data_IF_363524069226
#
_entry.id   IF_363524069226
#
_cell.length_a   1.000
_cell.length_b   1.000
_cell.length_c   1.000
_cell.angle_alpha   90.00
_cell.angle_beta   90.00
_cell.angle_gamma   90.00
#
_symmetry.space_group_name_H-M   'P 1'
#
loop_
_entity.id
_entity.type
_entity.pdbx_description
1 polymer ?
#
# COMPACT_ATOMS: atom_id res chain seq x y z
N UNK A 1 -11.94 -7.58 -6.60
CA UNK A 1 -10.69 -7.57 -7.50
C UNK A 1 -10.88 -8.38 -8.77
N UNK A 2 -9.86 -7.37 -9.79
CA UNK A 2 -9.96 -8.05 -11.18
C UNK A 2 -9.06 -9.56 -11.26
N UNK A 3 -8.22 -9.90 -10.64
CA UNK A 3 -7.58 -11.45 -10.35
C UNK A 3 -8.35 -12.62 -9.58
N UNK A 4 -9.69 -11.77 -9.48
CA UNK A 4 -10.85 -13.23 -9.17
C UNK A 4 -10.36 -13.76 -8.07
N UNK A 5 -9.84 -13.19 -6.84
CA UNK A 5 -9.60 -13.78 -5.30
C UNK A 5 -11.07 -13.83 -4.76
N UNK A 6 -11.62 -12.56 -5.20
CA UNK A 6 -12.70 -12.41 -4.60
C UNK A 6 -12.95 -11.00 -3.27
N UNK A 7 -11.15 -10.47 -3.12
CA UNK A 7 -10.86 -9.63 -2.63
C UNK A 7 -11.77 -8.22 -2.80
N UNK A 8 -11.76 -7.71 -1.26
CA UNK A 8 -12.64 -6.22 -1.51
C UNK A 8 -11.29 -4.93 -0.94
N UNK A 9 -11.19 -4.38 -1.49
CA UNK A 9 -10.48 -3.40 -0.79
C UNK A 9 -11.48 -2.24 -0.56
N UNK A 10 -11.11 -2.14 0.96
CA UNK A 10 -11.82 -0.61 1.79
C UNK A 10 -11.22 0.81 1.41
N UNK A 11 -11.73 1.60 1.50
CA UNK A 11 -10.96 2.69 1.75
C UNK A 11 -12.35 4.17 2.34
N UNK A 12 -11.88 5.05 3.27
CA UNK A 12 -12.69 6.18 3.85
C UNK A 12 -12.72 7.21 3.18
N UNK A 13 -13.56 8.00 2.47
CA UNK A 13 -14.16 9.02 2.05
C UNK A 13 -14.60 10.06 2.50
N UNK A 14 -13.43 11.04 2.87
CA UNK A 14 -13.34 12.21 3.77
C UNK A 14 -13.78 13.72 2.45
N UNK A 15 -14.89 14.24 3.04
CA UNK A 15 -15.08 15.66 2.37
C UNK A 15 -14.80 16.54 3.22
N UNK A 16 -14.50 18.08 2.46
CA UNK A 16 -14.06 18.77 3.08
C UNK A 16 -15.36 19.27 3.38
N UNK A 17 -15.41 20.08 4.50
CA UNK A 17 -16.78 21.05 5.38
C UNK A 17 -17.29 22.13 3.89
N UNK A 18 -16.18 22.65 3.34
CA UNK A 18 -16.50 23.90 2.47
C UNK A 18 -15.85 23.33 1.12
N UNK A 19 -16.69 22.59 -0.22
CA UNK A 19 -16.28 22.06 -1.63
C UNK A 19 -15.68 23.24 -2.24
N UNK A 20 -14.25 23.07 -2.69
CA UNK A 20 -14.28 23.90 -3.85
C UNK A 20 -14.00 23.39 -5.11
N UNK A 21 -15.08 24.00 -5.92
CA UNK A 21 -15.21 23.70 -7.46
C UNK A 21 -13.89 23.70 -8.21
N UNK A 22 -13.82 22.31 -8.81
CA UNK A 22 -12.76 21.97 -9.54
C UNK A 22 -11.33 21.43 -9.07
N UNK A 23 -11.48 20.93 -7.80
CA UNK A 23 -10.51 20.36 -6.96
C UNK A 23 -10.85 18.67 -7.39
N UNK A 24 -9.54 17.98 -7.75
CA UNK A 24 -9.04 17.02 -8.07
C UNK A 24 -9.47 16.02 -6.68
N UNK A 25 -9.95 14.73 -6.80
CA UNK A 25 -9.69 13.62 -5.48
C UNK A 25 -8.62 13.41 -4.99
N UNK A 26 -7.94 13.39 -4.06
CA UNK A 26 -6.80 13.14 -3.53
C UNK A 26 -7.04 11.73 -3.22
N UNK A 27 -6.17 10.69 -3.68
CA UNK A 27 -6.04 9.13 -3.16
C UNK A 27 -5.40 9.19 -2.68
N UNK A 28 -4.57 9.03 -0.70
CA UNK A 28 -3.95 8.46 -0.08
C UNK A 28 -3.08 7.37 -0.13
N UNK A 29 -2.51 6.91 -0.67
CA UNK A 29 -1.81 5.56 -0.60
C UNK A 29 -0.59 5.00 0.76
N UNK A 30 -1.15 4.21 1.83
CA UNK A 30 -0.54 4.29 3.21
C UNK A 30 0.99 3.39 2.60
N UNK A 31 1.87 3.31 3.69
CA UNK A 31 3.15 2.61 3.51
C UNK A 31 2.98 1.11 4.23
N UNK A 32 3.62 0.37 4.31
CA UNK A 32 3.75 -1.11 4.74
C UNK A 32 3.35 -0.98 6.13
N UNK A 33 2.82 -1.91 6.83
CA UNK A 33 1.97 -2.01 8.29
C UNK A 33 1.09 -0.90 8.37
N UNK A 34 1.07 0.18 7.71
CA UNK A 34 -0.08 1.17 7.80
C UNK A 34 -1.25 0.98 7.15
N UNK A 35 -2.67 1.92 7.63
CA UNK A 35 -3.52 2.05 6.98
C UNK A 35 -4.58 2.93 7.03
N UNK A 36 -5.78 3.93 6.59
CA UNK A 36 -6.24 4.96 7.03
C UNK A 36 -6.33 5.64 8.24
N UNK A 37 -6.30 4.93 9.12
CA UNK A 37 -5.84 5.91 10.45
C UNK A 37 -4.44 6.05 10.78
N UNK A 38 -3.68 5.44 9.94
CA UNK A 38 -2.02 5.80 10.64
C UNK A 38 -2.33 7.33 10.25
N UNK A 39 -1.41 7.74 11.61
CA UNK A 39 -1.52 9.15 11.83
C UNK A 39 -0.74 10.23 10.36
N UNK A 40 -0.11 10.01 9.45
CA UNK A 40 0.03 10.65 8.69
C UNK A 40 -0.70 11.09 7.08
N UNK A 41 -1.13 9.62 7.31
CA UNK A 41 -2.76 9.64 6.68
C UNK A 41 -3.87 10.66 6.99
N UNK A 42 -4.09 10.51 8.45
CA UNK A 42 -5.21 11.46 8.96
C UNK A 42 -4.19 12.91 9.16
N UNK A 43 -3.24 13.22 9.35
CA UNK A 43 -2.89 14.41 8.94
C UNK A 43 -2.59 14.94 7.98
N UNK A 44 -2.54 14.28 6.63
CA UNK A 44 -2.48 14.94 5.24
C UNK A 44 -3.82 15.10 4.82
N UNK A 45 -4.42 14.20 5.35
CA UNK A 45 -5.80 14.19 4.77
C UNK A 45 -6.84 15.30 5.41
N UNK A 46 -6.67 15.83 6.63
CA UNK A 46 -6.84 16.95 7.25
C UNK A 46 -6.54 18.30 7.04
N UNK A 47 -5.11 17.89 6.17
CA UNK A 47 -4.76 19.34 5.36
C UNK A 47 -5.34 20.00 4.00
N UNK A 48 -5.07 18.47 3.24
CA UNK A 48 -5.88 19.10 2.03
C UNK A 48 -8.12 18.87 2.04
N UNK A 49 -8.63 18.28 3.10
CA UNK A 49 -9.51 19.29 3.71
C UNK A 49 -9.67 20.14 3.86
N UNK A 50 -9.16 20.84 4.65
CA UNK A 50 -9.19 22.14 4.68
C UNK A 50 -8.71 23.34 3.50
N UNK A 51 -8.00 22.68 2.67
CA UNK A 51 -7.45 23.25 1.25
C UNK A 51 -8.87 22.52 0.19
N UNK A 52 -10.14 22.08 0.53
CA UNK A 52 -11.24 22.30 -0.49
C UNK A 52 -11.31 20.63 -1.15
N UNK A 53 -10.13 19.98 -0.68
CA UNK A 53 -9.22 18.61 -1.55
C UNK A 53 -10.86 17.72 -0.63
N UNK A 54 -11.19 16.69 -1.76
CA UNK A 54 -12.27 15.36 -1.29
C UNK A 54 -10.96 14.43 -1.33
N UNK A 55 -10.73 13.55 0.19
CA UNK A 55 -9.64 12.71 0.27
C UNK A 55 -10.28 11.21 0.40
N UNK A 56 -9.54 10.32 -0.52
CA UNK A 56 -10.18 8.79 -0.36
C UNK A 56 -8.67 8.12 -0.06
N UNK A 57 -9.08 7.98 1.59
CA UNK A 57 -7.77 7.19 2.39
C UNK A 57 -7.80 5.57 2.00
N UNK A 58 -6.98 4.86 0.84
CA UNK A 58 -7.19 3.84 0.92
C UNK A 58 -6.18 2.82 1.46
N UNK A 59 -7.09 1.68 2.03
CA UNK A 59 -6.59 0.62 2.43
C UNK A 59 -5.86 -0.28 1.62
N UNK A 60 -4.71 -0.86 1.25
CA UNK A 60 -4.37 -1.60 0.53
C UNK A 60 -5.20 -3.12 0.79
N UNK A 61 -4.56 -4.09 0.33
CA UNK A 61 -5.17 -5.29 0.03
C UNK A 61 -4.60 -5.93 1.17
N UNK A 62 -5.65 -6.63 2.13
CA UNK A 62 -4.99 -7.30 3.58
C UNK A 62 -4.48 -6.18 4.52
N UNK A 63 -4.51 -4.89 4.47
CA UNK A 63 -4.59 -4.13 5.23
C UNK A 63 -5.23 -3.83 5.87
N UNK A 64 -5.19 -3.18 7.12
CA UNK A 64 -6.80 -2.43 8.12
C UNK A 64 -7.58 -3.21 7.93
N UNK A 65 -8.56 -2.06 7.60
CA UNK A 65 -10.34 -2.64 7.81
C UNK A 65 -10.57 -3.46 6.47
N UNK A 66 -9.27 -3.44 5.19
CA UNK A 66 -9.60 -4.66 3.94
C UNK A 66 -9.37 -5.67 4.67
N UNK A 67 -8.54 -6.21 5.62
CA UNK A 67 -8.12 -7.71 5.82
C UNK A 67 -9.01 -8.62 5.99
N UNK A 68 -10.07 -8.11 6.71
CA UNK A 68 -10.87 -9.35 6.72
C UNK A 68 -11.92 -9.46 5.76
N UNK A 69 -11.89 -8.97 4.07
CA UNK A 69 -12.55 -8.88 3.27
C UNK A 69 -11.49 -9.12 1.73
N UNK A 70 -10.45 -10.07 2.04
CA UNK A 70 -9.32 -10.10 1.83
C UNK A 70 -8.21 -11.06 2.09
N UNK A 71 -8.44 -12.58 1.34
CA UNK A 71 -7.57 -13.45 1.32
C UNK A 71 -6.09 -13.27 0.86
N UNK A 72 -5.68 -12.50 0.08
CA UNK A 72 -4.58 -12.39 -0.27
C UNK A 72 -3.56 -11.06 0.78
N UNK A 73 -2.48 -10.96 0.71
CA UNK A 73 -1.58 -9.67 1.15
C UNK A 73 -1.41 -9.00 -0.36
N UNK A 74 -1.27 -7.66 0.31
CA UNK A 74 -0.53 -7.02 -0.97
C UNK A 74 0.87 -6.75 -0.27
N UNK A 75 1.66 -6.59 -1.95
CA UNK A 75 3.04 -6.22 -1.79
C UNK A 75 3.40 -5.02 -2.54
N UNK A 76 4.56 -4.66 -2.52
CA UNK A 76 4.69 -3.10 -2.95
C UNK A 76 4.76 -3.12 -5.03
N UNK A 77 4.85 -4.43 -4.97
CA UNK A 77 4.35 -4.35 -6.59
C UNK A 77 3.06 -4.94 -7.21
N UNK A 78 2.30 -4.77 -6.41
CA UNK A 78 0.54 -5.28 -6.79
C UNK A 78 0.13 -3.78 -7.49
N UNK A 79 0.85 -3.12 -8.48
CA UNK A 79 -0.12 -1.92 -9.12
C UNK A 79 -1.62 -2.39 -9.54
N UNK A 80 -1.96 -3.37 -10.10
CA UNK A 80 -2.93 -3.72 -10.42
C UNK A 80 -4.21 -3.72 -9.51
N UNK A 81 -3.74 -3.82 -8.30
CA UNK A 81 -5.56 -2.89 -7.17
C UNK A 81 -5.08 -2.03 -7.50
N UNK A 82 -4.03 -1.15 -7.20
CA UNK A 82 -4.44 0.52 -7.66
C UNK A 82 -5.16 1.25 -8.42
N UNK A 83 -4.41 0.26 -9.70
CA UNK A 83 -5.25 0.75 -10.89
C UNK A 83 -6.78 0.20 -11.11
N UNK A 84 -6.94 -0.93 -10.34
CA UNK A 84 -8.43 -1.30 -10.05
C UNK A 84 -9.28 -0.53 -9.37
N UNK A 85 -8.64 -0.06 -8.97
CA UNK A 85 -9.15 1.10 -7.70
C UNK A 85 -9.90 2.59 -8.83
N UNK A 86 -8.61 2.75 -9.43
CA UNK A 86 -8.53 4.00 -9.96
C UNK A 86 -10.13 3.98 -11.35
N UNK A 87 -10.03 2.83 -12.10
CA UNK A 87 -11.33 2.11 -12.86
C UNK A 87 -13.00 2.17 -12.06
N UNK A 88 -13.07 1.72 -10.71
CA UNK A 88 -13.89 1.46 -10.09
C UNK A 88 -14.33 3.21 -9.20
N UNK A 89 -13.75 4.24 -9.20
CA UNK A 89 -13.78 5.14 -8.73
C UNK A 89 -15.15 5.59 -9.05
N UNK A 90 -16.48 6.26 -8.46
CA UNK A 90 -17.43 7.19 -9.48
C UNK A 90 -16.66 8.64 -10.41
N UNK A 91 -17.61 8.53 -11.36
CA UNK A 91 -17.39 9.80 -12.38
C UNK A 91 -17.35 10.98 -11.44
N UNK A 92 -18.65 10.97 -11.12
CA UNK A 92 -18.96 12.45 -10.16
C UNK A 92 -17.55 12.82 -9.02
N UNK A 93 -16.54 11.34 -8.62
CA UNK A 93 -15.51 11.59 -7.68
C UNK A 93 -14.31 12.35 -8.52
N UNK A 94 -14.35 11.81 -9.75
CA UNK A 94 -13.52 11.84 -10.58
C UNK A 94 -13.33 12.64 -11.47
N UNK A 95 -14.28 13.62 -11.74
CA UNK A 95 -14.68 14.77 -12.82
C UNK A 95 -13.74 15.83 -12.88
N UNK A 96 -13.00 16.05 -11.86
CA UNK A 96 -12.01 17.20 -11.62
C UNK A 96 -10.59 16.39 -11.90
N UNK A 97 -10.83 15.31 -11.87
CA UNK A 97 -9.41 14.45 -11.79
C UNK A 97 -9.40 14.06 -10.68
N UNK A 98 -7.73 13.61 -10.96
CA UNK A 98 -7.10 12.54 -9.65
C UNK A 98 -6.06 12.86 -9.42
N UNK A 99 -5.65 13.00 -7.91
CA UNK A 99 -4.25 13.10 -7.76
C UNK A 99 -4.09 11.74 -6.54
N UNK A 100 -2.46 11.29 -6.89
CA UNK A 100 -2.51 10.00 -5.84
C UNK A 100 -0.87 10.95 -4.94
N UNK A 101 -0.87 10.36 -3.59
CA UNK A 101 -0.16 10.64 -2.69
C UNK A 101 -0.03 8.86 -2.00
N UNK A 102 1.48 8.83 -2.45
CA UNK A 102 1.74 7.44 -1.87
C UNK A 102 2.75 8.09 -0.58
N UNK A 103 2.98 7.12 0.74
CA UNK A 103 3.92 7.01 1.37
C UNK A 103 4.59 5.72 1.62
N UNK A 104 6.15 5.25 1.79
CA UNK A 104 6.85 4.54 1.63
C UNK A 104 6.78 3.43 0.87
N UNK A 105 6.06 1.93 0.89
CA UNK A 105 5.37 1.02 0.54
C UNK A 105 4.63 1.40 -0.36
N UNK A 106 3.69 2.11 -0.52
CA UNK A 106 2.72 2.67 -1.32
C UNK A 106 2.96 4.18 -1.83
N UNK A 107 3.76 4.46 -1.51
CA UNK A 107 4.68 5.40 -2.99
C UNK A 107 5.84 4.75 -4.03
N UNK A 108 6.36 3.65 -3.82
CA UNK A 108 6.84 2.42 -4.31
C UNK A 108 5.94 1.86 -5.22
N UNK A 109 4.78 1.06 -4.64
CA UNK A 109 3.42 0.91 -5.17
C UNK A 109 3.33 1.82 -6.29
N UNK A 110 2.78 3.56 -6.33
CA UNK A 110 2.57 4.55 -6.55
C UNK A 110 3.48 4.88 -7.96
N UNK A 111 4.94 4.60 -7.73
CA UNK A 111 5.65 5.08 -8.79
C UNK A 111 6.09 3.63 -10.02
N UNK A 112 5.72 2.44 -9.18
CA UNK A 112 6.18 1.47 -10.07
C UNK A 112 5.05 1.28 -10.95
N UNK A 113 3.53 2.17 -10.40
CA UNK A 113 1.84 1.97 -11.50
C UNK A 113 2.20 3.01 -12.34
N UNK A 114 3.06 4.06 -12.05
CA UNK A 114 2.93 5.62 -13.01
C UNK A 114 4.17 4.86 -14.44
N UNK A 115 5.19 4.23 -13.61
CA UNK A 115 6.14 3.54 -14.53
C UNK A 115 5.29 2.37 -15.81
N UNK A 116 4.78 2.04 -15.17
CA UNK A 116 4.03 1.18 -16.13
C UNK A 116 3.00 1.94 -17.03
N UNK A 117 2.05 2.68 -16.47
CA UNK A 117 1.01 2.68 -16.98
C UNK A 117 2.03 4.33 -18.16
N UNK A 118 2.84 5.21 -17.90
CA UNK A 118 3.19 6.12 -18.55
C UNK A 118 2.32 6.83 -18.79
N UNK A 119 1.95 7.51 -20.37
CA UNK A 119 1.20 8.68 -20.26
C UNK A 119 -0.38 8.17 -20.49
N UNK A 120 -0.67 6.61 -20.28
CA UNK A 120 -2.05 6.40 -20.10
C UNK A 120 -2.85 6.39 -18.74
N UNK A 121 -1.79 6.69 -17.59
CA UNK A 121 -2.27 7.11 -16.41
C UNK A 121 -3.78 8.09 -16.19
N UNK A 122 -4.77 7.92 -15.63
CA UNK A 122 -5.59 9.18 -15.26
C UNK A 122 -5.49 10.06 -14.14
N UNK A 123 -4.15 9.68 -13.76
CA UNK A 123 -3.27 10.96 -13.11
C UNK A 123 -3.39 11.89 -13.51
N UNK A 124 -3.46 13.10 -12.83
CA UNK A 124 -2.98 14.57 -12.96
C UNK A 124 -1.87 14.77 -12.54
N UNK A 125 -2.17 14.42 -10.88
CA UNK A 125 -0.21 14.66 -10.59
C UNK A 125 -0.25 13.36 -9.90
N UNK A 126 1.21 12.86 -9.12
CA UNK A 126 1.52 12.31 -8.03
C UNK A 126 2.23 12.65 -7.15
N UNK A 127 2.55 12.23 -6.20
CA UNK A 127 3.40 12.59 -4.70
C UNK A 127 4.03 11.15 -4.43
N UNK A 128 5.32 11.06 -3.65
CA UNK A 128 5.67 10.13 -2.88
C UNK A 128 6.06 10.40 -2.03
N UNK A 129 6.31 10.35 -0.64
CA UNK A 129 7.14 10.64 0.65
C UNK A 129 7.68 9.38 1.04
N UNK A 130 9.19 9.43 1.02
CA UNK A 130 9.88 8.50 1.61
C UNK A 130 9.84 6.77 0.96
N UNK A 131 9.38 6.98 -0.69
CA UNK A 131 9.23 6.01 -1.24
C UNK A 131 10.28 5.10 -1.30
N UNK A 132 10.98 3.57 -0.66
CA UNK A 132 11.98 2.96 -1.27
C UNK A 132 11.91 2.98 -2.85
N UNK A 133 12.88 3.43 -3.73
CA UNK A 133 13.52 2.82 -4.92
C UNK A 133 13.85 1.94 -5.37
N UNK A 134 15.12 1.44 -4.49
CA UNK A 134 15.82 0.14 -4.95
C UNK A 134 15.59 -0.56 -3.50
N UNK A 135 14.32 -2.01 -3.76
CA UNK A 135 14.17 -2.32 -2.87
C UNK A 135 14.95 -3.20 -2.49
N UNK A 136 15.94 -3.91 -3.17
CA UNK A 136 17.42 -4.50 -2.60
C UNK A 136 18.24 -4.12 -1.51
N UNK A 137 18.55 -2.74 -2.01
CA UNK A 137 19.78 -2.07 -1.01
C UNK A 137 18.88 -1.52 -0.38
N UNK A 138 17.43 -1.44 -0.05
CA UNK A 138 16.42 -0.71 0.95
C UNK A 138 16.53 -1.79 2.17
N UNK A 139 16.04 -3.34 1.68
CA UNK A 139 16.26 -4.70 2.67
C UNK A 139 17.44 -4.35 3.18
N UNK A 140 18.64 -4.66 2.25
CA UNK A 140 19.74 -4.32 2.93
C UNK A 140 20.08 -3.30 3.94
N UNK A 141 19.70 -2.02 3.65
CA UNK A 141 20.51 -1.31 4.60
C UNK A 141 19.29 -1.45 6.10
N UNK A 142 18.24 -1.48 5.80
CA UNK A 142 17.19 -1.58 7.06
C UNK A 142 17.92 -2.70 8.35
N UNK A 143 18.80 -3.89 7.45
CA UNK A 143 19.48 -4.88 8.67
C UNK A 143 20.42 -4.43 8.86
N UNK A 144 20.90 -3.20 8.72
CA UNK A 144 22.23 -2.51 9.26
C UNK A 144 22.06 -2.25 11.18
N UNK A 145 23.15 -2.81 11.80
CA UNK A 145 22.37 -2.53 13.48
C UNK A 145 21.82 -1.44 13.89
N UNK A 146 22.69 -0.01 13.30
CA UNK A 146 22.00 1.81 13.47
C UNK A 146 20.61 1.70 13.04
N UNK A 147 20.07 0.34 12.73
CA UNK A 147 18.27 0.87 11.79
C UNK A 147 17.68 -0.17 12.47
N UNK A 148 18.19 -1.02 13.30
CA UNK A 148 17.46 -2.32 13.97
C UNK A 148 16.18 -1.90 14.78
N UNK A 149 15.71 -0.51 15.33
CA UNK A 149 14.82 0.27 15.90
C UNK A 149 13.87 -0.26 14.71
N UNK A 150 14.10 0.68 13.60
CA UNK A 150 12.65 0.67 12.49
C UNK A 150 12.74 -0.82 11.74
N UNK A 151 13.83 -1.24 11.63
CA UNK A 151 13.66 -2.68 11.53
C UNK A 151 12.78 -3.71 11.85
N UNK A 152 12.77 -3.96 13.28
CA UNK A 152 12.16 -4.11 14.42
C UNK A 152 10.15 -3.52 14.38
N UNK A 153 10.39 -2.59 14.43
CA UNK A 153 8.80 -1.74 13.83
C UNK A 153 8.58 -2.59 13.04
N UNK A 154 9.01 -2.29 11.83
CA UNK A 154 8.45 -2.86 10.55
C UNK A 154 7.90 -4.13 10.90
N UNK A 155 8.81 -5.24 11.25
CA UNK A 155 8.68 -6.57 10.83
C UNK A 155 7.77 -7.04 11.92
N UNK A 156 7.99 -6.23 12.88
CA UNK A 156 6.01 -6.49 14.70
C UNK A 156 5.45 -6.03 13.62
N UNK A 157 5.11 -5.31 13.27
CA UNK A 157 3.90 -4.69 12.31
C UNK A 157 3.83 -5.82 10.85
N UNK A 158 4.19 -6.05 10.03
CA UNK A 158 4.09 -7.13 9.48
C UNK A 158 3.29 -8.76 9.58
N UNK A 159 4.45 -8.68 10.87
CA UNK A 159 3.45 -9.82 11.54
C UNK A 159 2.40 -9.82 12.21
N UNK A 160 1.75 -8.50 12.95
CA UNK A 160 0.73 -8.16 13.59
C UNK A 160 -0.14 -8.01 12.45
N UNK A 161 -0.05 -7.58 11.04
CA UNK A 161 -1.01 -7.41 10.13
C UNK A 161 -1.42 -8.89 9.63
N UNK A 162 -0.30 -9.44 8.90
CA UNK A 162 -0.59 -10.89 8.56
C UNK A 162 -1.12 -11.86 9.46
N UNK A 163 -0.98 -11.47 10.56
CA UNK A 163 -1.72 -12.82 11.68
C UNK A 163 -2.68 -12.27 12.22
N UNK A 164 -3.04 -11.18 11.95
CA UNK A 164 -4.70 -10.44 12.96
C UNK A 164 -5.62 -10.96 12.20
N UNK A 165 -6.54 -10.61 13.07
CA UNK A 165 -7.91 -11.09 12.76
C UNK A 165 -8.65 -11.24 11.64
N UNK A 166 -9.30 -12.24 10.89
CA UNK A 166 -10.00 -11.92 9.52
C UNK A 166 -8.63 -12.30 8.23
N UNK A 167 -7.36 -12.83 9.04
CA UNK A 167 -6.25 -12.89 7.70
C UNK A 167 -6.47 -14.40 7.46
N UNK A 168 -6.67 -15.04 6.65
CA UNK A 168 -6.74 -16.20 5.97
C UNK A 168 -5.12 -16.75 5.62
N UNK A 169 -4.39 -17.24 6.49
CA UNK A 169 -2.96 -17.87 6.74
C UNK A 169 -3.27 -19.35 7.35
N UNK A 170 -2.36 -20.23 6.42
CA UNK A 170 -2.61 -21.55 6.77
C UNK A 170 -1.83 -21.80 8.20
N UNK A 171 -1.55 -22.56 9.22
CA UNK A 171 -1.11 -22.99 10.27
C UNK A 171 0.19 -23.00 9.67
N UNK A 172 1.00 -23.70 8.68
CA UNK A 172 2.65 -23.67 8.10
C UNK A 172 3.15 -21.64 7.92
N UNK A 173 1.76 -21.11 7.04
CA UNK A 173 2.43 -19.77 6.74
C UNK A 173 2.69 -18.96 8.31
N UNK A 174 1.26 -19.20 9.63
CA UNK A 174 1.67 -18.88 10.84
C UNK A 174 3.18 -18.74 11.68
N UNK A 175 3.42 -20.05 11.21
CA UNK A 175 4.76 -20.70 11.73
C UNK A 175 5.59 -19.66 10.94
N UNK A 176 5.81 -19.40 9.68
CA UNK A 176 6.28 -18.98 8.95
C UNK A 176 7.00 -17.61 9.62
N UNK A 177 5.67 -16.79 9.06
CA UNK A 177 5.60 -15.88 9.95
C UNK A 177 6.16 -15.24 11.18
N UNK A 178 6.06 -16.43 12.54
CA UNK A 178 6.70 -15.97 13.28
C UNK A 178 7.68 -15.89 13.69
N UNK A 179 8.26 -16.97 12.82
CA UNK A 179 9.46 -16.88 12.89
C UNK A 179 10.81 -15.89 11.87
N UNK A 180 10.10 -15.52 11.03
CA UNK A 180 10.62 -14.42 10.42
C UNK A 180 11.61 -13.72 11.05
N UNK A 181 12.63 -13.57 10.51
CA UNK A 181 13.98 -12.78 11.28
C UNK A 181 14.03 -11.51 11.11
N UNK A 182 13.70 -11.13 9.66
CA UNK A 182 14.18 -10.05 8.91
C UNK A 182 13.00 -9.92 7.98
N UNK A 183 12.46 -8.57 8.00
CA UNK A 183 11.51 -7.84 6.76
C UNK A 183 11.97 -8.52 5.06
N UNK A 184 13.30 -9.32 4.74
CA UNK A 184 13.53 -10.00 3.94
C UNK A 184 13.31 -11.25 4.05
N UNK A 185 13.45 -12.09 5.09
CA UNK A 185 13.16 -13.50 5.51
C UNK A 185 11.47 -13.19 4.99
N UNK A 186 10.99 -12.91 6.03
CA UNK A 186 9.77 -12.63 5.81
C UNK A 186 8.87 -12.37 4.54
N UNK A 187 9.69 -11.46 3.28
CA UNK A 187 9.17 -11.39 2.65
C UNK A 187 9.63 -12.92 1.11
N UNK A 188 10.87 -13.40 1.59
CA UNK A 188 11.14 -14.32 0.73
C UNK A 188 10.62 -15.93 1.62
N UNK A 189 10.33 -15.64 2.52
CA UNK A 189 9.46 -17.04 3.10
C UNK A 189 7.66 -16.54 2.83
N UNK A 190 7.16 -16.04 2.82
CA UNK A 190 6.07 -15.78 3.09
C UNK A 190 5.86 -14.73 1.84
N UNK A 191 5.91 -13.50 1.44
CA UNK A 191 5.22 -12.58 0.25
C UNK A 191 5.60 -13.30 -0.61
N UNK A 192 6.74 -14.15 -1.16
CA UNK A 192 7.51 -13.97 -2.46
C UNK A 192 6.86 -15.68 -2.69
N UNK A 193 6.64 -16.87 -2.03
CA UNK A 193 6.13 -18.04 -2.82
C UNK A 193 4.52 -18.27 -2.52
N UNK A 194 4.01 -16.69 -1.91
CA UNK A 194 2.32 -16.65 -2.08
C UNK A 194 2.12 -16.01 -3.26
N UNK A 195 3.05 -14.86 -3.32
CA UNK A 195 2.92 -14.32 -4.70
C UNK A 195 3.49 -14.83 -5.99
N UNK A 196 4.31 -16.32 -6.18
CA UNK A 196 4.45 -17.02 -7.19
C UNK A 196 6.44 -16.32 -7.61
N UNK A 197 6.74 -15.55 -6.26
CA UNK A 197 8.45 -15.07 -6.93
C UNK A 197 9.07 -16.05 -6.12
N UNK A 198 10.54 -16.24 -7.26
CA UNK A 198 11.22 -17.26 -6.54
C UNK A 198 11.98 -17.22 -5.43
N UNK A 199 11.71 -15.85 -4.91
CA UNK A 199 12.42 -15.45 -3.24
C UNK A 199 12.46 -13.87 -3.22
N UNK A 200 13.00 -13.41 -2.19
CA UNK A 200 13.01 -11.93 -1.57
C UNK A 200 13.81 -10.97 -3.27
N UNK A 201 15.06 -11.65 -3.40
CA UNK A 201 15.56 -10.63 -4.68
C UNK A 201 15.00 -11.03 -5.13
N UNK A 202 14.03 -11.90 -6.27
CA UNK A 202 13.15 -11.85 -7.15
C UNK A 202 12.01 -10.69 -7.46
N UNK A 203 11.41 -10.72 -6.32
CA UNK A 203 10.47 -9.83 -5.95
C UNK A 203 11.18 -8.72 -5.80
N UNK A 204 12.16 -8.39 -5.21
CA UNK A 204 12.57 -7.14 -5.39
C UNK A 204 12.86 -6.39 -6.30
N UNK A 205 13.65 -7.23 -7.37
CA UNK A 205 13.65 -6.95 -9.09
C UNK A 205 12.85 -6.60 -9.71
N UNK A 206 11.75 -7.27 -9.74
CA UNK A 206 10.34 -7.28 -10.78
C UNK A 206 9.16 -6.08 -9.96
N UNK A 207 9.25 -5.82 -8.57
CA UNK A 207 8.62 -4.73 -8.34
C UNK A 207 9.36 -3.54 -7.90
N UNK A 208 10.53 -3.30 -7.88
CA UNK A 208 10.73 -1.90 -7.96
C UNK A 208 10.78 -0.85 -8.82
#
# INVERSE_FOLDING_TARGET
MADRTGDILLGMLDRPEVPMAGRPLVILIHGLTGCEDSVYMLSAARHLLNLGYAVLRLNVRGAGPSRAYCGEHYHVGRTADFRRVLWQLPEELTRDGIVAIGYSGGGTMLLKYLGEEGSFSPLRAAATVCAPIDLVRNARHMQKRRNWVYHNYILTGLRAESLGEGARVSDEEREIIRAARSVFDFDDRFISPRHGFKGAEDYYSLCA
#
